data_IF_372281377595
#
_entry.id   IF_372281377595
#
_cell.length_a   1.000
_cell.length_b   1.000
_cell.length_c   1.000
_cell.angle_alpha   90.00
_cell.angle_beta   90.00
_cell.angle_gamma   90.00
#
_symmetry.space_group_name_H-M   'P 1'
#
loop_
_entity.id
_entity.type
_entity.pdbx_description
1 polymer ?
#
# COMPACT_ATOMS: atom_id res chain seq x y z
N UNK A 1 20.13 4.78 4.20
CA UNK A 1 19.99 3.43 3.68
C UNK A 1 19.51 2.76 4.22
N UNK A 2 19.93 1.80 5.01
CA UNK A 2 19.35 1.15 6.19
C UNK A 2 18.17 1.45 7.03
N UNK A 3 18.25 2.64 7.13
CA UNK A 3 16.71 2.70 7.97
C UNK A 3 15.57 3.21 6.85
N UNK A 4 15.71 3.61 5.88
CA UNK A 4 15.01 3.79 4.80
C UNK A 4 14.40 2.65 4.05
N UNK A 5 15.51 1.20 3.74
CA UNK A 5 15.24 0.35 3.35
C UNK A 5 14.12 -0.57 4.27
N UNK A 6 14.55 -0.53 5.61
CA UNK A 6 13.64 -1.15 6.67
C UNK A 6 12.20 -0.56 7.26
N UNK A 7 11.88 1.18 7.10
CA UNK A 7 10.77 1.60 6.93
C UNK A 7 10.23 1.17 5.77
N UNK A 8 10.27 1.01 4.62
CA UNK A 8 10.29 0.23 3.31
C UNK A 8 9.24 -1.23 3.76
N UNK A 9 10.00 -2.07 4.30
CA UNK A 9 9.75 -3.28 4.68
C UNK A 9 9.08 -3.59 5.48
N UNK A 10 8.82 -2.53 6.94
CA UNK A 10 7.65 -2.39 7.43
C UNK A 10 6.60 -1.89 7.15
N UNK A 11 6.10 -1.31 5.70
CA UNK A 11 5.65 -0.65 5.35
C UNK A 11 4.70 -2.02 4.49
N UNK A 12 5.70 -3.02 4.22
CA UNK A 12 4.96 -3.90 2.90
C UNK A 12 4.73 -5.06 4.11
N UNK A 13 5.10 -5.38 5.17
CA UNK A 13 4.85 -6.43 6.19
C UNK A 13 3.68 -5.58 7.03
N UNK A 14 2.81 -4.41 7.37
CA UNK A 14 1.42 -4.14 7.63
C UNK A 14 1.24 -3.75 6.20
N UNK A 15 0.78 -3.53 4.90
CA UNK A 15 0.21 -4.66 3.80
C UNK A 15 -0.21 -5.95 3.99
N UNK A 16 0.65 -6.70 3.94
CA UNK A 16 0.72 -7.78 3.96
C UNK A 16 -0.43 -8.14 5.54
N UNK A 17 -0.05 -7.83 6.28
CA UNK A 17 -0.89 -7.81 7.34
C UNK A 17 -2.62 -8.06 7.42
N UNK A 18 -2.68 -6.49 6.47
CA UNK A 18 -3.65 -5.80 6.14
C UNK A 18 -4.46 -6.77 5.40
N UNK A 19 -3.92 -7.26 4.22
CA UNK A 19 -4.86 -7.93 3.30
C UNK A 19 -5.26 -9.26 3.80
N UNK A 20 -3.78 -9.79 4.89
CA UNK A 20 -4.62 -11.06 5.50
C UNK A 20 -5.65 -10.71 6.55
N UNK A 21 -5.80 -9.68 6.91
CA UNK A 21 -6.90 -9.61 8.26
C UNK A 21 -7.97 -9.39 7.13
N UNK A 22 -7.95 -8.23 5.76
CA UNK A 22 -9.21 -8.30 5.02
C UNK A 22 -9.64 -9.21 4.48
N UNK A 23 -9.11 -10.01 4.04
CA UNK A 23 -9.35 -11.98 3.07
C UNK A 23 -10.41 -12.31 4.40
N UNK A 24 -9.58 -12.72 5.27
CA UNK A 24 -10.37 -13.58 6.85
C UNK A 24 -11.40 -12.97 7.08
N UNK A 25 -11.43 -11.41 7.10
CA UNK A 25 -12.76 -10.96 7.21
C UNK A 25 -13.56 -10.72 6.48
N UNK A 26 -13.49 -10.88 5.39
CA UNK A 26 -14.27 -10.81 4.07
C UNK A 26 -15.94 -11.48 4.19
N UNK A 27 -15.93 -12.28 4.95
CA UNK A 27 -16.83 -13.47 5.13
C UNK A 27 -17.97 -12.81 6.05
N UNK A 28 -17.49 -12.00 6.76
CA UNK A 28 -18.59 -10.89 7.83
C UNK A 28 -18.46 -10.13 6.90
N UNK A 29 -18.45 -9.43 5.91
CA UNK A 29 -19.22 -8.18 5.29
C UNK A 29 -19.58 -8.51 3.98
N UNK A 30 -19.28 -9.80 3.52
CA UNK A 30 -19.72 -10.29 2.06
C UNK A 30 -21.35 -10.18 2.27
N UNK A 31 -22.24 -10.41 3.27
CA UNK A 31 -23.48 -10.29 2.51
C UNK A 31 -24.06 -9.09 2.72
N UNK A 32 -23.64 -7.69 3.06
CA UNK A 32 -23.71 -6.06 3.04
C UNK A 32 -23.02 -6.29 1.72
N UNK A 33 -22.03 -6.44 1.13
CA UNK A 33 -21.96 -5.82 -0.16
C UNK A 33 -22.93 -6.99 -0.79
N UNK A 34 -23.28 -8.04 -0.99
CA UNK A 34 -24.17 -8.72 -1.89
C UNK A 34 -25.49 -7.52 -2.58
N UNK A 35 -25.72 -7.23 -0.52
CA UNK A 35 -27.55 -6.29 -0.70
C UNK A 35 -26.85 -5.06 -1.24
N UNK A 36 -25.88 -4.57 -1.27
CA UNK A 36 -25.59 -3.26 -1.65
C UNK A 36 -25.39 -3.28 -3.20
N UNK A 37 -24.73 -4.59 -3.60
CA UNK A 37 -24.93 -4.52 -4.90
C UNK A 37 -25.77 -5.00 -5.43
N UNK A 38 -27.06 -6.13 -5.24
CA UNK A 38 -28.46 -5.87 -5.69
C UNK A 38 -29.26 -4.69 -5.52
N UNK A 39 -28.95 -3.68 -5.07
CA UNK A 39 -29.51 -2.35 -5.02
C UNK A 39 -29.24 -1.64 -6.07
N UNK A 40 -27.77 -1.88 -6.47
CA UNK A 40 -27.37 -0.80 -7.88
C UNK A 40 -27.63 -1.65 -8.66
N UNK A 41 -27.43 -2.82 -9.04
CA UNK A 41 -27.48 -3.52 -10.42
C UNK A 41 -29.03 -5.08 -10.23
N UNK A 42 -30.45 -4.30 -10.21
CA UNK A 42 -31.76 -5.22 -10.08
C UNK A 42 -31.79 -5.76 -11.21
N UNK A 43 -31.02 -6.21 -12.16
CA UNK A 43 -31.71 -6.96 -12.74
C UNK A 43 -30.68 -7.97 -13.02
N UNK A 44 -29.84 -8.40 -11.59
CA UNK A 44 -28.51 -9.31 -12.10
C UNK A 44 -29.36 -10.46 -10.66
N UNK A 45 -29.68 -11.75 -11.04
CA UNK A 45 -29.81 -12.75 -10.07
C UNK A 45 -28.76 -12.99 -8.53
N UNK A 46 -29.17 -13.24 -7.55
CA UNK A 46 -28.56 -13.02 -6.58
C UNK A 46 -27.09 -14.03 -6.68
N UNK A 47 -27.38 -15.73 -7.59
CA UNK A 47 -26.47 -16.26 -7.84
C UNK A 47 -25.14 -15.61 -8.50
N UNK A 48 -25.83 -14.67 -9.39
CA UNK A 48 -24.74 -14.12 -10.15
C UNK A 48 -23.78 -12.84 -9.52
N UNK A 49 -24.59 -11.92 -8.90
CA UNK A 49 -24.13 -10.85 -7.81
C UNK A 49 -22.96 -11.81 -7.02
N UNK A 50 -23.69 -12.96 -6.04
CA UNK A 50 -22.31 -13.67 -5.19
C UNK A 50 -21.14 -14.07 -5.79
N UNK A 51 -21.51 -14.66 -6.93
CA UNK A 51 -19.90 -15.02 -7.84
C UNK A 51 -19.29 -13.21 -8.55
N UNK A 52 -20.09 -12.43 -8.41
CA UNK A 52 -19.10 -11.44 -8.94
C UNK A 52 -18.40 -11.14 -7.39
N UNK A 53 -19.36 -11.22 -6.71
CA UNK A 53 -18.47 -10.49 -5.19
C UNK A 53 -17.12 -11.63 -4.45
N UNK A 54 -17.43 -12.98 -5.06
CA UNK A 54 -16.61 -13.54 -4.64
C UNK A 54 -15.18 -13.23 -5.44
N UNK A 55 -15.30 -13.12 -6.93
CA UNK A 55 -14.47 -13.39 -7.68
C UNK A 55 -13.81 -11.78 -7.50
N UNK A 56 -14.27 -10.88 -7.51
CA UNK A 56 -13.52 -9.86 -7.18
C UNK A 56 -12.68 -9.03 -6.41
N UNK A 57 -13.16 -10.31 -5.10
CA UNK A 57 -12.94 -10.33 -4.06
C UNK A 57 -11.33 -11.21 -3.71
N UNK A 58 -11.43 -12.23 -4.69
CA UNK A 58 -9.93 -12.76 -4.87
C UNK A 58 -9.23 -11.79 -6.24
N UNK A 59 -9.33 -11.08 -6.69
CA UNK A 59 -8.81 -11.28 -8.15
C UNK A 59 -8.20 -9.45 -7.34
N UNK A 60 -8.98 -8.95 -6.48
CA UNK A 60 -8.66 -7.55 -5.55
C UNK A 60 -7.37 -7.88 -4.51
N UNK A 61 -7.43 -8.98 -3.87
CA UNK A 61 -6.48 -9.43 -3.07
C UNK A 61 -5.36 -9.82 -3.75
N UNK A 62 -5.37 -10.78 -4.73
CA UNK A 62 -4.06 -11.45 -5.66
C UNK A 62 -3.45 -9.93 -6.33
N UNK A 63 -4.34 -8.75 -6.74
CA UNK A 63 -3.73 -7.90 -7.73
C UNK A 63 -3.38 -7.05 -6.24
N UNK A 64 -3.41 -6.55 -5.15
CA UNK A 64 -2.63 -5.81 -3.93
C UNK A 64 -1.62 -6.72 -3.80
N UNK A 65 -1.83 -7.91 -3.59
CA UNK A 65 -0.36 -9.14 -3.21
C UNK A 65 0.73 -8.72 -4.34
N UNK A 66 -0.03 -8.25 -5.79
CA UNK A 66 1.13 -8.27 -7.23
C UNK A 66 1.76 -6.67 -6.94
N UNK A 67 1.14 -5.55 -6.62
CA UNK A 67 1.27 -4.42 -6.11
C UNK A 67 2.25 -4.45 -5.07
N UNK A 68 2.21 -5.15 -3.64
CA UNK A 68 3.18 -5.50 -2.54
C UNK A 68 4.40 -5.95 -3.33
N UNK A 69 4.95 -6.70 -4.12
CA UNK A 69 5.56 -7.62 -4.56
C UNK A 69 6.73 -6.33 -5.59
N UNK A 70 5.83 -5.23 -6.48
CA UNK A 70 6.21 -4.63 -7.12
C UNK A 70 7.18 -3.92 -6.57
N UNK A 71 6.67 -3.27 -5.26
CA UNK A 71 7.06 -2.39 -4.18
C UNK A 71 8.26 -3.01 -3.78
N UNK A 72 7.89 -4.05 -3.52
CA UNK A 72 9.48 -5.01 -2.69
C UNK A 72 10.30 -5.01 -4.15
N UNK A 73 10.28 -5.13 -4.73
CA UNK A 73 11.49 -5.28 -6.22
C UNK A 73 12.08 -3.82 -6.06
N UNK A 74 10.90 -2.45 -6.55
CA UNK A 74 11.41 -1.38 -6.00
C UNK A 74 13.05 -0.81 -5.13
N UNK A 75 12.38 -1.87 -3.65
CA UNK A 75 12.67 -1.80 -2.74
C UNK A 75 14.54 -2.32 -2.86
N UNK A 76 14.30 -3.15 -3.58
CA UNK A 76 15.63 -4.14 -4.02
C UNK A 76 16.16 -2.97 -4.68
N UNK A 77 16.20 -2.31 -5.56
CA UNK A 77 16.34 -1.64 -6.49
C UNK A 77 17.26 -0.70 -6.27
N UNK A 78 16.35 0.05 -5.23
CA UNK A 78 16.89 1.36 -4.39
C UNK A 78 17.93 0.77 -3.49
N UNK A 79 17.76 -0.12 -2.84
CA UNK A 79 19.02 -0.49 -2.04
C UNK A 79 20.04 -0.90 -2.69
N UNK A 80 19.86 -1.37 -4.38
CA UNK A 80 21.11 -1.60 -4.87
C UNK A 80 21.44 -0.15 -5.51
N UNK A 81 21.31 1.10 -4.82
CA UNK A 81 21.86 2.45 -5.62
C UNK A 81 21.28 3.21 -6.81
N UNK A 82 20.10 2.09 -7.35
CA UNK A 82 19.45 2.94 -8.65
C UNK A 82 18.30 4.19 -8.36
N UNK A 83 18.85 5.46 -9.00
CA UNK A 83 18.29 6.15 -8.77
C UNK A 83 16.64 6.68 -8.91
N UNK A 84 16.22 5.74 -10.74
CA UNK A 84 14.80 5.63 -11.00
C UNK A 84 13.69 5.34 -10.01
N UNK A 85 14.41 4.04 -9.01
CA UNK A 85 13.60 3.15 -7.95
C UNK A 85 13.18 3.99 -6.76
N UNK A 86 14.46 4.99 -6.61
CA UNK A 86 13.81 6.07 -5.69
C UNK A 86 12.11 6.77 -6.15
N UNK A 87 13.09 7.56 -7.30
CA UNK A 87 11.75 8.35 -7.88
C UNK A 87 10.52 7.67 -7.99
N UNK A 88 10.22 6.47 -8.71
CA UNK A 88 9.46 5.19 -8.46
C UNK A 88 9.05 5.17 -6.81
N UNK A 89 9.21 4.87 -6.01
CA UNK A 89 8.83 4.96 -4.67
C UNK A 89 8.41 6.23 -4.26
N UNK A 90 8.90 7.23 -4.32
CA UNK A 90 8.49 8.40 -3.87
C UNK A 90 6.66 8.87 -4.68
N UNK A 91 6.71 8.55 -5.92
CA UNK A 91 6.01 8.63 -6.69
C UNK A 91 4.41 7.37 -6.59
N UNK A 92 4.26 6.79 -6.31
CA UNK A 92 3.88 5.35 -5.67
C UNK A 92 3.44 5.40 -3.95
N UNK A 93 4.92 5.87 -3.65
CA UNK A 93 4.27 6.00 -1.98
C UNK A 93 3.25 7.18 -1.27
N UNK A 94 3.92 8.93 -2.33
CA UNK A 94 2.96 9.65 -2.16
C UNK A 94 1.78 9.67 -2.93
N UNK A 95 1.28 8.98 -4.01
CA UNK A 95 -0.05 8.24 -4.47
C UNK A 95 -0.87 7.73 -3.36
N UNK A 96 -0.21 6.72 -2.67
CA UNK A 96 -0.80 5.60 -1.69
C UNK A 96 -1.10 6.66 -0.43
N UNK A 97 0.12 8.04 -0.02
CA UNK A 97 -0.39 8.71 0.99
C UNK A 97 -1.59 9.40 0.71
N UNK A 98 -1.72 9.84 -0.27
CA UNK A 98 -2.83 10.83 -1.03
C UNK A 98 -4.00 10.32 -0.64
N UNK A 99 -4.00 9.17 -1.68
CA UNK A 99 -5.96 7.91 -1.34
C UNK A 99 -5.91 7.58 0.11
N UNK A 100 -4.92 7.77 0.80
CA UNK A 100 -5.03 7.04 2.22
C UNK A 100 -6.33 8.39 3.04
N UNK A 101 -5.20 9.64 2.86
CA UNK A 101 -5.22 10.68 3.56
C UNK A 101 -7.32 11.23 3.04
N UNK A 102 -7.67 10.99 1.76
CA UNK A 102 -8.93 10.85 1.55
C UNK A 102 -9.51 10.26 1.76
N UNK A 103 -9.13 8.78 2.19
CA UNK A 103 -9.69 7.90 2.61
C UNK A 103 -10.52 7.41 4.33
N UNK A 104 -10.06 8.59 4.62
CA UNK A 104 -10.36 8.83 6.25
C UNK A 104 -11.50 9.46 6.57
N UNK A 105 -12.62 9.85 5.96
CA UNK A 105 -13.42 10.05 5.98
C UNK A 105 -14.56 8.91 6.63
N UNK A 106 -14.17 7.74 6.78
CA UNK A 106 -15.26 6.69 7.21
C UNK A 106 -14.63 6.54 8.45
N UNK A 107 -13.82 7.33 9.43
CA UNK A 107 -13.35 7.02 10.79
C UNK A 107 -13.29 5.50 10.80
N UNK A 108 -12.97 4.74 12.63
CA UNK A 108 -12.42 3.81 13.04
C UNK A 108 -11.59 3.54 13.42
N UNK A 109 -11.29 1.83 13.97
CA UNK A 109 -9.73 1.82 13.73
C UNK A 109 -9.49 1.28 12.31
N UNK A 110 -9.74 1.19 11.48
CA UNK A 110 -8.86 1.15 10.01
C UNK A 110 -8.67 2.29 9.51
N UNK A 111 -8.89 3.57 9.73
CA UNK A 111 -8.22 4.88 9.74
C UNK A 111 -6.90 5.19 10.13
N UNK A 112 -7.21 4.44 12.02
CA UNK A 112 -5.90 3.87 12.34
C UNK A 112 -4.49 3.70 11.90
N UNK A 113 -4.80 2.60 11.43
CA UNK A 113 -4.06 1.85 10.60
C UNK A 113 -3.35 2.82 9.26
N UNK A 114 -4.54 3.22 8.35
CA UNK A 114 -4.04 4.16 7.49
C UNK A 114 -3.14 5.12 7.67
N UNK A 115 -3.07 5.75 8.55
CA UNK A 115 -2.71 7.04 9.36
C UNK A 115 -1.21 5.99 9.08
N UNK A 116 -0.90 5.28 10.56
CA UNK A 116 0.02 4.67 10.96
C UNK A 116 1.08 4.40 9.75
N UNK A 117 0.25 3.54 8.62
CA UNK A 117 1.17 2.98 7.31
C UNK A 117 1.43 3.78 6.78
N UNK A 118 0.56 5.65 6.68
CA UNK A 118 1.13 6.41 6.02
C UNK A 118 2.44 7.54 6.34
N UNK A 119 1.90 7.51 7.79
CA UNK A 119 3.17 7.71 8.19
C UNK A 119 4.63 7.41 8.06
N UNK A 120 4.51 5.79 8.32
CA UNK A 120 5.52 4.70 8.11
C UNK A 120 6.18 5.44 6.61
N UNK A 121 5.39 5.16 5.52
CA UNK A 121 5.79 5.71 4.05
C UNK A 121 6.89 6.83 3.76
N UNK A 122 5.70 8.14 4.22
CA UNK A 122 6.20 9.01 4.88
C UNK A 122 7.91 9.35 5.25
N UNK A 123 8.07 9.01 6.36
CA UNK A 123 8.86 8.25 6.71
C UNK A 123 10.27 8.07 6.05
N UNK A 124 9.57 6.92 5.44
CA UNK A 124 10.10 5.96 4.18
C UNK A 124 11.10 6.92 3.00
N UNK A 125 10.15 7.48 2.86
CA UNK A 125 10.68 8.79 1.40
C UNK A 125 11.86 10.10 1.86
N UNK A 126 11.24 10.18 2.97
CA UNK A 126 12.02 11.44 3.77
C UNK A 126 13.50 11.05 4.26
N UNK A 127 13.68 9.72 4.88
CA UNK A 127 14.74 8.84 5.20
C UNK A 127 15.60 8.34 3.64
N UNK A 128 14.80 8.42 2.77
CA UNK A 128 15.46 7.61 1.96
C UNK A 128 16.76 8.87 0.95
N UNK A 129 15.91 9.88 0.98
CA UNK A 129 16.57 11.34 0.33
C UNK A 129 17.92 11.95 1.31
N UNK A 130 17.27 11.78 2.66
CA UNK A 130 18.40 12.50 3.48
C UNK A 130 19.43 11.48 3.94
N UNK A 131 19.82 9.98 3.73
CA UNK A 131 20.67 9.04 3.16
C UNK A 131 21.64 9.71 2.03
N UNK A 132 20.76 10.29 1.01
CA UNK A 132 21.42 10.72 -0.26
C UNK A 132 22.28 12.00 0.18
N UNK A 133 21.73 13.12 0.86
CA UNK A 133 22.18 14.03 1.35
C UNK A 133 23.37 14.10 2.08
N UNK A 134 23.13 13.04 2.98
CA UNK A 134 24.58 13.19 3.84
C UNK A 134 25.90 12.22 3.07
N UNK A 135 25.69 11.51 2.20
CA UNK A 135 26.87 11.34 1.19
C UNK A 135 27.44 12.13 0.29
N UNK A 136 26.69 13.13 -0.44
CA UNK A 136 27.07 14.37 -0.82
C UNK A 136 28.14 14.86 0.28
N UNK A 137 27.94 15.74 1.30
CA UNK A 137 28.55 16.11 1.89
C UNK A 137 29.76 15.69 2.46
N UNK A 138 29.58 14.21 2.70
CA UNK A 138 31.00 13.29 3.05
C UNK A 138 31.84 13.64 1.57
N UNK A 139 31.49 13.81 0.49
CA UNK A 139 32.88 13.82 -0.21
C UNK A 139 33.14 15.85 -0.84
N UNK A 140 33.94 15.76 0.57
CA UNK A 140 34.58 17.21 -0.07
C UNK A 140 35.57 17.09 -0.65
N UNK A 141 35.81 18.08 -1.98
CA UNK A 141 37.01 17.97 -2.92
C UNK A 141 38.30 18.16 -1.64
N UNK A 142 38.94 17.53 -2.14
CA UNK A 142 40.58 17.25 -2.11
C UNK A 142 41.08 18.37 -2.77
N UNK A 143 41.17 19.47 -2.71
CA UNK A 143 42.09 20.74 -3.46
C UNK A 143 43.17 20.60 -3.21
#
# INVERSE_FOLDING_TARGET
MIRSFQLWIVSLVIGVISAVVGFLTFDSIRDDLIADMQEQMPDMSRDQIETVVTISNIASVGFYLAILGAILFLVFQMKSGKNWARITLTIVGGINVLLSLLALAGGGVGSLIQLVSAGVIVAAIVFMYRADAASYFQKRPQY
#
